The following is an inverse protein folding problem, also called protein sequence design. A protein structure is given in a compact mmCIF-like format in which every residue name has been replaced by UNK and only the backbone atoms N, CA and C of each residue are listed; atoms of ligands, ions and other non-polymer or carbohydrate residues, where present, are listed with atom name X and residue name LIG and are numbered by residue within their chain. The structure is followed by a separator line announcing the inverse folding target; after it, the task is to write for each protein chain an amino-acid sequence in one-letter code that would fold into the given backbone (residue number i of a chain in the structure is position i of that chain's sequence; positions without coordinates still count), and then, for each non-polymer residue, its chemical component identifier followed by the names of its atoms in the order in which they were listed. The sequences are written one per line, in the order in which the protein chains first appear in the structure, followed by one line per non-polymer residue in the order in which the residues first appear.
data_IF_590423531517
#
_entry.id   IF_590423531517
#
_cell.length_a   1.000
_cell.length_b   1.000
_cell.length_c   1.000
_cell.angle_alpha   90.00
_cell.angle_beta   90.00
_cell.angle_gamma   90.00
#
_symmetry.space_group_name_H-M   'P 1'
#
loop_
_entity.id
_entity.type
_entity.pdbx_description
1 polymer ?
#
# COMPACT_ATOMS: atom_id res chain seq x y z
N UNK A 1 16.66 36.00 -6.38
CA UNK A 1 15.26 35.45 -7.05
C UNK A 1 14.50 36.24 -5.54
N UNK A 2 12.97 36.73 -6.71
CA UNK A 2 12.61 37.68 -5.99
C UNK A 2 11.38 36.56 -5.66
N UNK A 3 11.41 36.29 -3.87
CA UNK A 3 10.00 36.36 -3.97
C UNK A 3 8.68 37.08 -4.10
N UNK A 4 7.93 36.73 -4.89
CA UNK A 4 6.28 37.20 -4.56
C UNK A 4 5.97 36.80 -3.63
N UNK A 5 6.03 38.15 -2.77
CA UNK A 5 5.01 38.15 -1.66
C UNK A 5 3.61 37.72 -1.93
N UNK A 6 3.19 36.30 -1.47
CA UNK A 6 2.14 36.27 -1.65
C UNK A 6 1.16 36.85 -0.62
N UNK A 7 0.49 37.83 -1.10
CA UNK A 7 -0.57 38.90 0.21
C UNK A 7 -1.81 37.43 -0.38
N UNK A 8 -2.12 37.10 1.36
CA UNK A 8 -3.32 36.63 1.48
C UNK A 8 -4.18 37.15 2.56
N UNK A 9 -5.67 37.11 2.50
CA UNK A 9 -6.11 37.43 3.47
C UNK A 9 -6.01 36.33 4.19
N UNK A 10 -6.32 36.78 5.86
CA UNK A 10 -6.14 35.78 6.84
C UNK A 10 -6.89 35.12 7.11
N UNK A 11 -8.39 34.88 6.80
CA UNK A 11 -9.41 33.92 6.25
C UNK A 11 -8.75 32.94 5.02
N UNK A 12 -8.09 33.29 4.08
CA UNK A 12 -7.86 32.50 2.68
C UNK A 12 -6.32 31.37 3.82
N UNK A 13 -5.59 32.32 4.41
CA UNK A 13 -4.51 31.81 4.99
C UNK A 13 -4.79 31.09 5.98
N UNK A 14 -5.86 30.65 6.52
CA UNK A 14 -6.13 29.59 8.01
C UNK A 14 -7.02 28.72 7.51
N UNK A 15 -6.90 28.58 5.96
CA UNK A 15 -7.33 27.52 5.39
C UNK A 15 -6.32 26.43 4.65
N UNK A 16 -4.95 27.58 3.98
CA UNK A 16 -3.95 26.99 3.78
C UNK A 16 -3.22 26.75 4.56
N UNK A 17 -3.16 27.23 5.86
CA UNK A 17 -2.16 26.91 7.02
C UNK A 17 -2.52 25.52 7.48
N UNK A 18 -4.31 25.09 6.91
CA UNK A 18 -3.95 23.34 7.53
C UNK A 18 -3.20 22.51 6.43
N UNK A 19 -3.27 23.28 5.37
CA UNK A 19 -1.81 22.26 4.19
C UNK A 19 -0.50 23.04 4.37
N UNK A 20 -0.25 23.88 5.44
CA UNK A 20 0.90 24.39 5.50
C UNK A 20 1.84 23.10 5.94
N UNK A 21 3.01 23.22 4.67
CA UNK A 21 4.25 22.34 5.49
C UNK A 21 5.65 22.77 5.60
N UNK A 22 5.93 23.41 6.98
CA UNK A 22 6.94 24.62 7.39
C UNK A 22 8.00 23.95 7.13
N UNK A 23 8.36 23.19 6.61
CA UNK A 23 9.50 22.48 5.61
C UNK A 23 9.19 21.88 4.35
N UNK A 24 9.80 22.95 3.56
CA UNK A 24 9.89 22.13 1.93
C UNK A 24 11.40 20.65 2.42
N UNK A 25 10.78 19.61 2.76
CA UNK A 25 11.63 18.31 3.11
C UNK A 25 11.96 18.37 1.56
N UNK A 26 13.37 18.36 1.22
CA UNK A 26 13.89 17.81 -0.05
C UNK A 26 13.52 16.27 -0.26
N UNK A 27 12.75 16.30 -1.05
CA UNK A 27 12.29 14.39 -1.33
C UNK A 27 13.50 13.82 -1.59
N UNK A 28 13.82 12.48 -0.95
CA UNK A 28 15.29 11.80 -1.55
C UNK A 28 14.58 11.46 -2.81
N UNK A 29 15.06 11.72 -3.91
CA UNK A 29 14.97 10.30 -5.16
C UNK A 29 16.11 9.33 -5.00
N UNK A 30 15.70 8.15 -5.52
CA UNK A 30 16.52 6.65 -5.19
C UNK A 30 16.70 6.73 -6.75
N UNK A 31 17.68 6.70 -7.43
CA UNK A 31 18.47 5.88 -8.52
C UNK A 31 17.93 4.78 -8.68
N UNK A 32 17.71 3.89 -9.95
CA UNK A 32 17.23 3.15 -10.73
C UNK A 32 17.80 2.97 -12.19
N UNK A 33 18.05 1.74 -13.04
CA UNK A 33 18.11 1.70 -13.70
C UNK A 33 16.92 1.09 -14.98
N UNK A 34 16.12 1.61 -15.38
CA UNK A 34 15.25 1.39 -16.28
C UNK A 34 16.33 0.65 -17.46
N UNK A 35 15.90 -1.10 -17.36
CA UNK A 35 15.88 -2.58 -18.34
C UNK A 35 15.18 -2.23 -19.59
N UNK A 36 15.29 -1.76 -20.62
CA UNK A 36 14.61 -1.69 -21.66
C UNK A 36 14.59 -3.04 -22.49
N UNK A 37 15.94 -3.20 -22.75
CA UNK A 37 16.77 -4.61 -23.27
C UNK A 37 17.84 -4.91 -22.40
N UNK A 38 18.49 -6.45 -22.43
CA UNK A 38 19.62 -6.80 -21.66
C UNK A 38 20.31 -6.12 -21.51
N UNK A 39 20.90 -5.41 -22.79
CA UNK A 39 22.02 -4.31 -23.01
C UNK A 39 21.97 -2.68 -22.57
N UNK A 40 20.31 -2.61 -22.70
CA UNK A 40 19.99 -1.21 -22.69
C UNK A 40 19.57 -0.70 -21.41
N UNK A 41 19.86 -0.12 -20.45
CA UNK A 41 19.78 0.55 -19.63
C UNK A 41 20.09 1.93 -19.48
N UNK A 42 18.83 2.81 -18.94
CA UNK A 42 18.30 3.91 -18.81
C UNK A 42 18.50 4.38 -16.87
N UNK A 43 19.36 5.13 -16.78
CA UNK A 43 19.24 5.72 -15.37
C UNK A 43 18.23 6.85 -15.12
N UNK A 44 17.58 6.31 -13.84
CA UNK A 44 16.35 7.40 -13.72
C UNK A 44 16.41 7.43 -11.92
N UNK A 45 16.11 8.80 -11.68
CA UNK A 45 15.52 9.08 -10.54
C UNK A 45 13.55 8.90 -9.89
N UNK A 46 13.82 7.98 -8.73
CA UNK A 46 12.67 7.59 -8.76
C UNK A 46 12.39 8.64 -7.09
N UNK A 47 11.16 9.40 -7.64
CA UNK A 47 10.64 10.26 -6.22
C UNK A 47 9.16 9.96 -5.67
N UNK A 48 9.10 9.76 -4.57
CA UNK A 48 7.43 9.60 -4.15
C UNK A 48 7.06 11.03 -3.73
N UNK A 49 6.07 11.03 -5.08
CA UNK A 49 5.30 12.51 -4.98
C UNK A 49 4.03 12.43 -3.67
N UNK A 50 3.54 11.72 -3.82
CA UNK A 50 2.03 11.23 -2.54
C UNK A 50 2.62 10.23 -1.57
N UNK A 51 2.69 11.03 -0.43
CA UNK A 51 3.15 9.73 0.85
C UNK A 51 2.03 10.58 1.95
N UNK A 52 1.16 9.68 2.60
CA UNK A 52 -0.10 9.75 3.47
C UNK A 52 1.13 10.42 4.37
N UNK A 53 0.56 11.67 5.25
CA UNK A 53 1.24 12.29 6.59
C UNK A 53 1.26 10.98 7.31
N UNK A 54 2.27 10.59 7.98
CA UNK A 54 2.27 9.52 9.19
C UNK A 54 3.37 10.15 9.91
N UNK A 55 2.41 10.85 11.21
CA UNK A 55 2.66 11.83 12.22
C UNK A 55 4.11 11.42 13.05
N UNK A 56 4.17 10.13 12.63
CA UNK A 56 4.95 9.01 13.64
C UNK A 56 5.11 9.14 15.49
N UNK A 57 3.55 9.73 15.75
CA UNK A 57 3.56 9.71 17.34
C UNK A 57 3.80 8.45 18.07
N UNK A 58 4.98 8.12 18.56
CA UNK A 58 4.60 7.01 19.98
C UNK A 58 4.22 7.55 21.17
N UNK A 59 2.72 7.02 21.23
CA UNK A 59 2.59 7.51 22.48
C UNK A 59 3.28 6.23 23.63
N UNK A 60 3.29 6.58 24.61
CA UNK A 60 3.82 6.24 26.00
C UNK A 60 2.75 6.02 26.66
N UNK A 61 2.69 4.49 27.03
CA UNK A 61 1.52 4.39 27.89
C UNK A 61 2.00 4.81 29.57
N UNK A 62 0.94 5.41 30.41
CA UNK A 62 1.51 5.60 31.84
C UNK A 62 0.68 5.30 32.92
N UNK A 63 0.56 4.77 34.20
CA UNK A 63 -0.24 4.20 35.04
C UNK A 63 -1.23 5.78 35.57
N UNK A 64 -2.08 5.68 35.30
CA UNK A 64 -3.24 7.19 36.05
C UNK A 64 -2.78 7.39 37.26
N UNK A 65 -1.97 6.92 38.36
CA UNK A 65 -1.84 7.40 39.76
C UNK A 65 -0.43 7.30 40.11
N UNK A 66 0.43 6.73 39.08
CA UNK A 66 1.62 6.49 39.89
C UNK A 66 2.84 7.54 38.67
N UNK A 67 2.36 7.61 37.79
CA UNK A 67 2.90 8.05 36.55
C UNK A 67 3.79 7.64 35.79
N UNK A 68 3.68 5.89 36.09
CA UNK A 68 4.88 5.04 35.44
C UNK A 68 4.58 4.69 34.40
N UNK A 69 5.63 4.55 33.63
CA UNK A 69 5.34 4.10 31.88
C UNK A 69 5.09 2.41 32.31
N UNK A 70 3.97 2.32 31.71
CA UNK A 70 3.80 0.75 31.65
C UNK A 70 4.44 -0.43 29.93
N UNK A 71 5.16 -1.46 30.84
CA UNK A 71 5.53 -2.17 29.95
C UNK A 71 4.37 -3.21 29.55
N UNK A 72 4.13 -3.45 28.15
CA UNK A 72 4.07 -4.63 27.78
C UNK A 72 4.22 -5.79 27.73
N UNK A 73 3.29 -6.86 28.61
CA UNK A 73 3.79 -8.55 28.54
C UNK A 73 2.79 -8.95 27.86
N UNK A 74 2.67 -10.53 27.37
CA UNK A 74 2.54 -10.84 26.44
C UNK A 74 2.54 -12.29 27.08
N UNK A 75 1.54 -13.06 27.23
CA UNK A 75 1.44 -14.77 27.96
C UNK A 75 0.37 -15.71 26.99
N UNK A 76 0.78 -16.64 26.66
CA UNK A 76 0.37 -17.42 25.84
C UNK A 76 -0.36 -19.04 26.30
N UNK A 77 -1.55 -19.16 26.23
CA UNK A 77 -2.31 -20.18 26.52
C UNK A 77 -2.94 -21.12 25.64
N UNK A 78 -2.95 -22.20 26.13
CA UNK A 78 -3.47 -23.28 25.38
C UNK A 78 -5.23 -23.61 25.95
N UNK A 79 -5.85 -22.98 24.82
CA UNK A 79 -7.24 -23.18 24.74
C UNK A 79 -7.70 -24.38 24.68
N UNK A 80 -8.89 -24.80 25.38
CA UNK A 80 -9.38 -26.13 25.30
C UNK A 80 -10.22 -25.71 24.59
N UNK A 81 -10.87 -26.73 23.35
CA UNK A 81 -11.94 -26.81 23.25
C UNK A 81 -13.07 -27.73 23.69
N UNK A 82 -14.29 -27.62 23.76
CA UNK A 82 -14.56 -27.97 24.72
C UNK A 82 -15.05 -29.55 24.33
N UNK A 83 -14.51 -30.23 23.42
CA UNK A 83 -14.67 -31.62 22.43
C UNK A 83 -13.98 -32.79 22.40
N UNK A 84 -12.75 -32.40 22.79
CA UNK A 84 -11.79 -33.72 22.89
C UNK A 84 -11.32 -33.96 23.43
N UNK A 85 -11.44 -35.04 24.69
CA UNK A 85 -10.80 -35.53 25.23
C UNK A 85 -9.19 -36.42 24.87
N UNK A 86 -8.47 -35.42 25.86
CA UNK A 86 -6.81 -35.70 25.30
C UNK A 86 -6.91 -36.95 25.88
N UNK A 87 -6.09 -38.28 24.89
CA UNK A 87 -5.77 -39.11 25.34
C UNK A 87 -3.92 -39.59 25.79
N UNK A 88 -3.89 -38.76 26.44
CA UNK A 88 -2.88 -38.20 27.90
C UNK A 88 -2.94 -38.52 29.40
N UNK A 89 -4.05 -38.88 29.00
CA UNK A 89 -4.57 -38.92 30.81
C UNK A 89 -4.94 -40.24 31.33
N UNK A 90 -4.29 -41.28 30.39
CA UNK A 90 -4.62 -43.00 29.89
C UNK A 90 -3.54 -43.73 30.77
N UNK A 91 -2.00 -43.21 30.92
CA UNK A 91 -0.80 -43.57 31.18
C UNK A 91 -0.67 -43.11 32.91
N UNK A 92 -1.47 -42.85 33.86
CA UNK A 92 -1.14 -42.82 35.16
C UNK A 92 -2.25 -43.24 36.22
N UNK A 93 -2.45 -44.65 36.03
CA UNK A 93 -3.20 -45.05 36.83
C UNK A 93 -2.18 -45.98 37.96
N UNK A 94 -1.68 -45.20 38.39
CA UNK A 94 -1.12 -46.17 39.94
C UNK A 94 -1.73 -45.44 40.56
N UNK A 95 -2.00 -46.13 41.92
CA UNK A 95 -2.31 -46.10 43.53
C UNK A 95 -1.94 -44.49 43.89
N UNK A 96 -2.84 -44.02 43.97
CA UNK A 96 -2.92 -42.99 45.88
C UNK A 96 -3.98 -41.98 45.39
N UNK A 97 -4.91 -42.01 46.51
CA UNK A 97 -5.86 -40.68 46.25
C UNK A 97 -5.52 -39.10 46.91
N UNK A 98 -5.59 -38.26 46.27
CA UNK A 98 -5.30 -36.60 46.15
C UNK A 98 -5.73 -36.23 45.00
N UNK A 99 -7.13 -34.88 45.69
CA UNK A 99 -7.80 -33.91 45.00
C UNK A 99 -7.60 -34.07 43.47
N UNK A 100 -8.87 -33.60 43.18
CA UNK A 100 -8.80 -33.64 41.52
C UNK A 100 -9.15 -31.72 41.84
N UNK A 101 -7.46 -31.61 41.97
CA UNK A 101 -6.82 -29.97 41.19
C UNK A 101 -7.55 -30.25 39.74
N UNK A 102 -8.55 -28.72 39.90
CA UNK A 102 -8.66 -28.51 38.16
C UNK A 102 -7.57 -27.57 38.06
N UNK A 103 -7.01 -28.32 37.62
CA UNK A 103 -5.78 -27.86 37.15
C UNK A 103 -6.23 -26.69 35.89
N UNK A 104 -5.88 -25.73 36.41
CA UNK A 104 -5.85 -23.91 35.35
C UNK A 104 -5.11 -24.06 34.27
N UNK A 105 -5.61 -23.18 33.29
CA UNK A 105 -4.95 -23.23 32.03
C UNK A 105 -3.73 -23.27 31.75
N UNK A 106 -2.96 -24.11 31.43
CA UNK A 106 -1.42 -24.52 30.85
C UNK A 106 -0.88 -23.27 30.61
N UNK A 107 -0.06 -22.28 31.23
CA UNK A 107 1.03 -20.86 30.65
C UNK A 107 2.36 -21.76 29.82
N UNK A 108 1.97 -21.43 28.55
CA UNK A 108 3.26 -21.94 27.59
C UNK A 108 4.12 -21.00 27.68
N UNK A 109 5.37 -21.68 27.54
CA UNK A 109 6.50 -20.75 27.11
C UNK A 109 6.57 -20.54 25.26
N UNK A 110 6.99 -19.39 25.41
CA UNK A 110 7.78 -18.62 23.93
C UNK A 110 8.26 -19.70 23.00
N UNK A 111 9.24 -20.63 23.93
CA UNK A 111 9.91 -21.47 22.76
C UNK A 111 8.50 -22.69 22.46
N UNK A 112 7.21 -23.48 23.46
CA UNK A 112 6.78 -24.21 22.86
C UNK A 112 5.70 -23.74 21.87
N UNK A 113 5.50 -22.34 21.77
CA UNK A 113 4.78 -22.10 20.30
C UNK A 113 5.13 -21.72 18.99
N UNK A 114 4.95 -22.69 17.99
CA UNK A 114 5.64 -22.60 16.74
C UNK A 114 4.47 -21.39 15.84
N UNK A 115 4.55 -20.96 14.81
CA UNK A 115 3.75 -20.30 13.42
C UNK A 115 3.03 -21.22 12.99
N UNK A 116 2.10 -21.91 12.95
CA UNK A 116 1.08 -22.10 12.01
C UNK A 116 0.37 -21.20 11.17
N UNK A 117 0.28 -21.58 9.94
CA UNK A 117 -0.21 -20.76 8.50
C UNK A 117 -1.72 -21.52 8.16
N UNK A 118 -2.97 -21.52 8.44
CA UNK A 118 -3.88 -22.08 7.84
C UNK A 118 -3.82 -22.41 6.23
N UNK A 119 -4.01 -23.70 5.42
CA UNK A 119 -3.56 -24.00 4.63
C UNK A 119 -5.35 -24.38 4.29
N UNK A 120 -6.24 -23.99 3.49
CA UNK A 120 -7.67 -25.04 4.19
C UNK A 120 -8.02 -25.00 4.92
N UNK A 121 -8.79 -26.29 5.68
CA UNK A 121 -9.01 -26.64 7.29
C UNK A 121 -7.60 -26.57 7.73
N UNK A 122 -6.50 -26.98 7.21
CA UNK A 122 -5.30 -28.06 7.88
C UNK A 122 -4.82 -26.66 8.25
N UNK A 123 -3.54 -26.57 9.93
CA UNK A 123 -3.03 -26.17 10.33
C UNK A 123 -1.94 -26.69 9.97
N UNK A 124 -1.06 -25.86 9.11
CA UNK A 124 0.83 -26.52 8.62
C UNK A 124 1.82 -25.50 9.39
N UNK A 125 2.79 -26.15 10.45
CA UNK A 125 3.55 -25.36 11.08
C UNK A 125 4.57 -24.71 9.81
N UNK A 126 4.97 -24.04 10.14
CA UNK A 126 6.16 -23.17 9.17
C UNK A 126 6.75 -22.52 9.78
N UNK A 127 8.27 -22.87 10.02
CA UNK A 127 9.37 -21.98 10.75
C UNK A 127 9.70 -21.51 10.35
N UNK A 128 11.11 -20.02 11.06
CA UNK A 128 11.97 -19.14 9.84
C UNK A 128 12.81 -19.69 9.33
N UNK A 129 13.37 -21.19 9.35
CA UNK A 129 14.53 -22.26 9.10
C UNK A 129 13.64 -22.51 7.36
N UNK A 130 12.61 -22.73 7.60
CA UNK A 130 11.21 -23.40 6.44
C UNK A 130 11.16 -22.03 5.19
N UNK A 131 11.07 -20.79 5.90
CA UNK A 131 10.67 -19.83 5.53
C UNK A 131 11.87 -19.32 4.79
N UNK A 132 13.42 -19.46 5.37
CA UNK A 132 14.62 -19.18 4.60
C UNK A 132 14.91 -19.79 3.52
N UNK A 133 14.58 -21.58 3.37
CA UNK A 133 14.81 -22.26 2.37
C UNK A 133 13.40 -22.36 1.37
N UNK A 134 12.31 -22.30 1.73
CA UNK A 134 11.22 -22.38 0.58
C UNK A 134 10.37 -21.18 0.12
N UNK A 135 11.12 -19.88 1.26
CA UNK A 135 10.10 -18.58 0.99
C UNK A 135 11.30 -18.35 -0.12
N UNK A 136 10.07 -17.20 -0.84
CA UNK A 136 10.46 -16.48 -1.89
C UNK A 136 12.15 -15.59 -1.91
N UNK A 137 12.57 -16.36 -3.17
CA UNK A 137 14.31 -15.64 -3.03
C UNK A 137 14.22 -14.00 -3.38
N UNK A 138 14.76 -13.54 -2.11
CA UNK A 138 15.24 -12.13 -2.25
C UNK A 138 15.60 -11.41 -3.61
N UNK A 139 15.79 -11.20 -4.47
CA UNK A 139 15.52 -10.09 -5.59
C UNK A 139 16.56 -9.01 -5.20
N UNK A 140 16.97 -8.52 -5.80
CA UNK A 140 18.15 -6.95 -5.73
C UNK A 140 17.39 -6.24 -6.35
N UNK A 141 17.38 -4.80 -6.57
CA UNK A 141 16.73 -3.67 -6.56
C UNK A 141 16.67 -3.74 -8.16
N UNK A 142 15.75 -4.00 -8.78
CA UNK A 142 14.86 -4.13 -10.23
C UNK A 142 13.90 -2.96 -10.96
N UNK A 143 14.29 -2.55 -11.97
CA UNK A 143 13.62 -2.08 -12.66
C UNK A 143 13.22 -2.44 -13.81
N UNK A 144 12.64 -3.33 -14.61
CA UNK A 144 12.83 -4.17 -15.66
C UNK A 144 11.53 -3.87 -16.81
N UNK A 145 11.63 -3.08 -17.86
CA UNK A 145 10.37 -3.31 -18.98
C UNK A 145 9.89 -4.74 -19.46
N UNK A 146 8.30 -5.15 -18.79
CA UNK A 146 8.22 -6.13 -19.60
C UNK A 146 7.62 -6.15 -20.54
N UNK A 147 6.36 -4.92 -21.00
CA UNK A 147 5.88 -4.14 -22.55
C UNK A 147 5.49 -3.16 -21.99
N UNK A 148 5.16 -2.77 -23.22
CA UNK A 148 3.92 -1.85 -23.75
C UNK A 148 2.75 -1.92 -24.00
N UNK A 149 2.10 -1.03 -23.51
CA UNK A 149 0.57 -1.16 -23.76
C UNK A 149 -0.51 0.14 -24.13
N UNK A 150 -1.61 0.04 -24.83
CA UNK A 150 -2.40 1.43 -24.65
C UNK A 150 -2.61 2.38 -23.52
N UNK A 151 -2.38 3.32 -23.05
CA UNK A 151 -3.26 4.24 -22.06
C UNK A 151 -4.65 3.90 -21.66
N UNK A 152 -5.57 3.37 -22.83
CA UNK A 152 -6.77 2.57 -22.49
C UNK A 152 -7.20 1.51 -21.25
N UNK A 153 -6.18 0.87 -21.25
CA UNK A 153 -6.03 -0.09 -20.85
C UNK A 153 -5.63 -0.33 -19.75
N UNK A 154 -5.46 0.89 -19.02
CA UNK A 154 -4.76 0.80 -17.58
C UNK A 154 -5.66 1.01 -16.36
N UNK A 155 -5.77 -0.01 -15.50
CA UNK A 155 -6.81 0.03 -14.54
C UNK A 155 -5.94 0.30 -13.44
N UNK A 156 -6.38 1.34 -12.90
CA UNK A 156 -6.02 2.34 -11.90
C UNK A 156 -6.65 1.82 -10.55
N UNK A 157 -5.96 0.71 -9.58
CA UNK A 157 -5.99 0.67 -8.46
C UNK A 157 -4.85 0.64 -7.55
N UNK A 158 -4.18 1.65 -7.46
CA UNK A 158 -3.42 2.13 -6.40
C UNK A 158 -2.29 2.75 -6.60
N UNK A 159 -2.61 4.03 -6.12
CA UNK A 159 -1.51 5.53 -6.97
C UNK A 159 -0.71 5.95 -5.57
N UNK A 160 0.71 5.00 -5.76
CA UNK A 160 1.96 5.36 -5.07
C UNK A 160 2.56 6.48 -6.37
N UNK A 161 2.48 7.53 -6.51
CA UNK A 161 2.83 8.46 -6.83
C UNK A 161 3.96 8.28 -7.37
N UNK A 162 4.79 7.75 -8.53
CA UNK A 162 6.30 8.41 -8.52
C UNK A 162 6.92 9.21 -10.02
N UNK A 163 7.40 10.22 -9.76
CA UNK A 163 8.28 10.85 -10.46
C UNK A 163 9.75 10.71 -10.92
N UNK A 164 10.03 10.26 -12.06
CA UNK A 164 11.24 9.72 -12.64
C UNK A 164 11.95 10.79 -13.41
N UNK A 165 12.96 11.58 -13.21
CA UNK A 165 13.77 12.59 -13.29
C UNK A 165 15.20 12.21 -13.87
N UNK A 166 15.72 12.04 -15.10
CA UNK A 166 17.35 12.71 -15.01
C UNK A 166 17.13 13.22 -16.67
N UNK A 167 18.13 13.33 -16.68
CA UNK A 167 18.19 14.86 -18.00
C UNK A 167 18.68 13.42 -19.17
N UNK A 168 18.82 12.66 -19.42
CA UNK A 168 19.09 11.50 -20.34
C UNK A 168 18.68 12.25 -21.91
N UNK A 169 19.21 12.23 -22.98
CA UNK A 169 18.16 12.19 -24.47
C UNK A 169 17.74 11.25 -24.60
N UNK A 170 18.00 9.81 -24.36
CA UNK A 170 16.95 8.58 -24.32
C UNK A 170 15.59 8.68 -23.67
N UNK A 171 16.12 9.29 -22.52
CA UNK A 171 14.59 9.35 -21.71
C UNK A 171 13.76 10.27 -22.41
N UNK A 172 14.43 11.68 -22.77
CA UNK A 172 13.44 12.95 -23.61
C UNK A 172 12.68 11.41 -24.69
N UNK A 173 13.74 10.93 -26.02
CA UNK A 173 12.61 10.66 -26.83
C UNK A 173 12.25 9.21 -26.56
N UNK A 174 12.37 8.27 -25.62
CA UNK A 174 11.11 7.65 -24.70
C UNK A 174 9.95 7.98 -24.59
N UNK A 175 9.86 8.92 -23.91
CA UNK A 175 8.90 9.74 -23.17
C UNK A 175 8.11 10.35 -24.46
N UNK A 176 8.79 11.15 -25.39
CA UNK A 176 8.24 11.53 -26.41
C UNK A 176 7.86 10.64 -27.84
N UNK A 177 7.67 9.37 -27.93
CA UNK A 177 7.91 8.57 -28.41
C UNK A 177 6.27 8.11 -27.98
N UNK A 178 6.10 7.85 -26.25
CA UNK A 178 5.32 7.08 -25.92
C UNK A 178 4.38 7.97 -25.72
N UNK A 179 4.49 9.32 -26.07
CA UNK A 179 3.40 10.61 -25.66
C UNK A 179 2.66 10.59 -27.13
N UNK A 180 3.17 10.16 -28.05
CA UNK A 180 2.63 10.35 -29.39
C UNK A 180 2.16 8.72 -30.36
N UNK A 181 2.49 7.93 -29.34
CA UNK A 181 2.03 6.89 -29.54
C UNK A 181 0.78 6.20 -28.75
N UNK A 182 0.38 7.21 -27.46
CA UNK A 182 -0.75 7.05 -26.48
C UNK A 182 -0.23 5.92 -25.92
N UNK A 183 0.92 5.41 -25.36
CA UNK A 183 1.33 4.03 -24.90
C UNK A 183 1.55 4.51 -23.64
N UNK A 184 1.97 3.77 -23.15
CA UNK A 184 2.47 3.58 -21.07
C UNK A 184 3.04 2.02 -21.31
N UNK A 185 4.17 2.17 -20.11
CA UNK A 185 5.47 0.95 -20.15
C UNK A 185 4.58 0.45 -18.80
N UNK A 186 4.79 -1.19 -18.70
CA UNK A 186 4.67 -1.73 -17.68
C UNK A 186 5.99 -2.35 -17.40
N UNK A 187 6.02 -1.98 -15.98
CA UNK A 187 7.48 -2.38 -15.24
C UNK A 187 7.25 -3.23 -14.40
N UNK A 188 8.42 -4.27 -14.37
CA UNK A 188 9.00 -5.31 -12.78
C UNK A 188 9.31 -4.70 -11.88
N UNK A 189 8.93 -4.13 -10.81
CA UNK A 189 9.60 -3.16 -9.87
C UNK A 189 10.04 -3.62 -8.41
N UNK A 190 11.32 -3.46 -8.12
CA UNK A 190 11.67 -4.04 -6.69
C UNK A 190 12.18 -2.71 -6.20
N UNK A 191 12.08 -2.77 -4.95
CA UNK A 191 12.50 -1.33 -4.30
C UNK A 191 13.66 -1.83 -4.13
N UNK A 192 13.90 -2.58 -3.01
CA UNK A 192 15.10 -3.19 -2.54
C UNK A 192 15.21 -4.80 -1.71
N UNK A 193 16.21 -5.08 -1.86
CA UNK A 193 15.91 -7.03 -1.59
C UNK A 193 15.32 -7.49 -0.71
N UNK A 194 14.69 -6.28 0.26
CA UNK A 194 13.69 -6.74 1.78
C UNK A 194 12.08 -6.66 0.64
N UNK A 195 12.04 -6.52 -0.18
CA UNK A 195 10.80 -5.56 -0.24
C UNK A 195 9.90 -6.94 -1.86
N UNK A 196 9.19 -7.13 -2.29
CA UNK A 196 8.33 -8.01 -2.85
C UNK A 196 8.21 -7.18 -3.99
N UNK A 197 8.40 -7.96 -5.32
CA UNK A 197 8.47 -7.26 -6.68
C UNK A 197 7.03 -6.97 -6.54
N UNK A 198 6.56 -5.97 -7.71
CA UNK A 198 5.24 -5.62 -7.84
C UNK A 198 5.54 -5.31 -9.29
N UNK A 199 4.05 -5.16 -10.22
CA UNK A 199 4.21 -4.47 -11.32
C UNK A 199 3.86 -2.65 -11.41
N UNK A 200 4.79 -2.04 -11.80
CA UNK A 200 4.01 -0.79 -11.95
C UNK A 200 3.88 -0.15 -13.86
N UNK A 201 3.09 0.42 -14.27
CA UNK A 201 2.63 1.30 -15.05
C UNK A 201 3.37 2.32 -14.68
N UNK A 202 4.14 2.78 -15.95
CA UNK A 202 4.59 4.27 -16.46
C UNK A 202 4.08 4.96 -17.65
N UNK A 203 3.24 5.89 -17.24
CA UNK A 203 2.98 7.14 -17.94
C UNK A 203 3.87 7.96 -18.03
N UNK A 204 3.77 8.46 -19.48
CA UNK A 204 4.70 9.68 -19.91
C UNK A 204 3.81 10.89 -19.78
N UNK A 205 5.37 11.75 -19.60
CA UNK A 205 4.23 13.34 -19.15
C UNK A 205 5.24 14.33 -18.88
N UNK A 206 4.58 15.26 -19.38
CA UNK A 206 5.57 16.22 -19.78
C UNK A 206 4.46 17.53 -18.35
N UNK A 207 5.62 17.83 -17.51
CA UNK A 207 4.98 18.92 -16.75
C UNK A 207 4.68 20.08 -17.13
N UNK A 208 3.74 21.08 -16.32
CA UNK A 208 3.83 22.63 -16.84
C UNK A 208 4.92 23.31 -17.06
N UNK A 209 6.06 22.74 -16.64
CA UNK A 209 7.60 23.81 -17.09
C UNK A 209 8.20 23.27 -17.76
N UNK A 210 7.45 22.08 -18.99
CA UNK A 210 8.17 21.31 -20.20
C UNK A 210 9.30 20.33 -19.72
N UNK A 211 9.11 20.07 -18.60
CA UNK A 211 10.37 18.64 -17.84
C UNK A 211 9.22 17.42 -18.51
N UNK A 212 10.25 16.59 -19.20
CA UNK A 212 9.74 15.01 -19.83
C UNK A 212 9.76 14.25 -18.17
N UNK A 213 9.14 13.29 -17.74
CA UNK A 213 9.09 12.84 -17.16
C UNK A 213 8.38 11.13 -17.14
N UNK A 214 8.27 10.13 -16.47
CA UNK A 214 7.18 9.17 -15.79
C UNK A 214 6.59 9.73 -14.76
N UNK A 215 6.02 9.23 -14.62
CA UNK A 215 4.10 8.93 -13.60
C UNK A 215 4.26 7.30 -13.24
N UNK A 216 4.62 7.00 -12.24
CA UNK A 216 4.46 5.55 -12.24
C UNK A 216 3.72 5.41 -11.13
N UNK A 217 2.50 4.40 -11.51
CA UNK A 217 1.62 4.24 -10.83
C UNK A 217 1.90 2.53 -10.68
N UNK A 218 1.50 1.66 -9.38
CA UNK A 218 1.72 0.25 -9.00
C UNK A 218 0.53 -0.19 -9.20
N UNK A 219 0.39 -1.35 -10.10
CA UNK A 219 -0.49 -1.76 -10.58
C UNK A 219 -0.87 -3.48 -9.29
N UNK A 220 -2.09 -3.52 -9.54
CA UNK A 220 -3.15 -4.59 -8.92
C UNK A 220 -2.22 -6.04 -9.61
N UNK A 221 -2.20 -7.11 -8.64
CA UNK A 221 -2.00 -8.35 -9.33
C UNK A 221 -3.36 -8.89 -9.24
N UNK A 222 -3.51 -10.13 -9.57
CA UNK A 222 -4.99 -10.96 -10.16
C UNK A 222 -5.75 -11.03 -8.70
N UNK A 223 -4.60 -11.46 -7.56
CA UNK A 223 -5.06 -11.88 -6.38
C UNK A 223 -5.42 -10.56 -5.33
N UNK A 224 -5.59 -9.31 -6.24
CA UNK A 224 -5.79 -8.25 -5.32
C UNK A 224 -6.98 -8.02 -6.12
N UNK A 225 -7.95 -8.24 -7.19
CA UNK A 225 -9.10 -8.02 -7.94
C UNK A 225 -10.24 -8.87 -6.89
N UNK A 226 -11.23 -8.10 -6.58
CA UNK A 226 -12.66 -8.59 -6.12
C UNK A 226 -13.74 -8.44 -7.30
N UNK A 227 -14.52 -9.70 -7.30
CA UNK A 227 -15.08 -10.26 -8.80
C UNK A 227 -16.80 -9.78 -8.16
N UNK A 228 -17.22 -8.67 -7.16
CA UNK A 228 -18.19 -8.08 -7.20
C UNK A 228 -19.20 -7.89 -8.35
N UNK A 229 -19.99 -8.93 -8.31
CA UNK A 229 -21.15 -8.49 -9.40
C UNK A 229 -22.33 -7.49 -8.64
N UNK A 230 -22.57 -6.14 -10.16
CA UNK A 230 -23.85 -5.13 -9.40
C UNK A 230 -24.55 -5.51 -10.43
N UNK A 231 -26.07 -5.57 -9.96
CA UNK A 231 -26.81 -5.30 -10.93
C UNK A 231 -26.83 -4.14 -12.35
N UNK A 232 -27.20 -4.25 -13.32
CA UNK A 232 -27.33 -2.84 -13.58
C UNK A 232 -28.13 -2.03 -13.18
N UNK A 233 -28.02 -0.76 -13.40
CA UNK A 233 -28.53 -0.10 -13.19
C UNK A 233 -29.57 0.25 -14.09
N UNK A 234 -29.38 0.11 -15.69
CA UNK A 234 -30.34 0.72 -16.59
C UNK A 234 -31.29 -0.27 -16.76
N UNK A 235 -32.42 -0.50 -15.39
CA UNK A 235 -33.69 -0.93 -15.23
C UNK A 235 -34.62 -0.10 -15.92
N UNK A 236 -35.75 -0.23 -16.58
CA UNK A 236 -36.73 1.06 -17.12
C UNK A 236 -37.65 1.10 -15.65
N UNK A 237 -37.85 0.11 -14.63
CA UNK A 237 -38.25 0.68 -13.51
C UNK A 237 -37.57 1.58 -12.35
N UNK A 238 -36.50 1.48 -12.87
CA UNK A 238 -35.44 2.85 -12.06
C UNK A 238 -35.22 3.76 -13.26
N UNK A 239 -35.86 3.96 -14.49
CA UNK A 239 -35.24 5.29 -15.12
C UNK A 239 -35.59 6.53 -14.57
N UNK A 240 -34.46 7.41 -14.41
CA UNK A 240 -35.10 8.43 -13.80
C UNK A 240 -36.01 9.57 -14.85
N UNK A 241 -37.15 10.02 -14.04
CA UNK A 241 -37.93 10.66 -15.20
C UNK A 241 -37.33 12.23 -15.53
N UNK A 242 -37.97 12.90 -15.99
CA UNK A 242 -37.01 14.44 -16.25
C UNK A 242 -37.53 15.29 -15.37
N UNK A 243 -37.94 15.62 -14.06
CA UNK A 243 -37.91 16.22 -13.00
C UNK A 243 -36.31 16.17 -12.26
N UNK A 244 -36.19 14.70 -12.47
CA UNK A 244 -35.05 13.76 -11.41
C UNK A 244 -34.00 14.53 -11.89
N UNK A 245 -33.82 14.51 -13.66
CA UNK A 245 -32.58 15.03 -14.20
C UNK A 245 -32.89 16.36 -13.85
N UNK A 246 -33.59 16.89 -14.27
CA UNK A 246 -33.77 18.75 -14.19
C UNK A 246 -32.68 19.10 -12.74
N UNK A 247 -33.56 18.54 -11.79
CA UNK A 247 -33.17 18.71 -10.19
C UNK A 247 -31.40 18.56 -10.12
N UNK A 248 -31.07 17.34 -10.72
CA UNK A 248 -29.77 16.57 -10.59
C UNK A 248 -28.67 17.79 -11.26
N UNK A 249 -29.25 18.34 -12.52
CA UNK A 249 -28.67 19.52 -13.36
C UNK A 249 -28.43 20.57 -12.70
N UNK A 250 -29.45 21.03 -11.77
CA UNK A 250 -29.33 22.32 -11.08
C UNK A 250 -28.83 22.16 -10.07
N UNK A 251 -28.70 21.21 -9.79
CA UNK A 251 -27.90 20.58 -7.95
C UNK A 251 -26.15 20.83 -8.56
N UNK A 252 -25.92 20.22 -9.69
CA UNK A 252 -24.28 19.97 -10.19
C UNK A 252 -23.94 21.43 -10.70
N UNK A 253 -24.73 22.31 -11.27
CA UNK A 253 -25.02 23.37 -11.57
C UNK A 253 -24.00 24.52 -10.16
N UNK A 254 -25.54 24.23 -9.49
CA UNK A 254 -25.25 25.26 -8.41
C UNK A 254 -23.75 24.65 -7.20
N UNK A 255 -23.26 23.38 -7.31
CA UNK A 255 -22.13 23.16 -6.62
C UNK A 255 -20.83 22.90 -7.14
N UNK A 256 -20.88 23.40 -8.64
CA UNK A 256 -19.46 23.46 -9.24
C UNK A 256 -18.81 24.28 -8.68
N UNK A 257 -17.84 23.00 -8.11
CA UNK A 257 -16.28 24.37 -7.75
C UNK A 257 -15.09 24.15 -8.55
N UNK A 258 -15.10 24.50 -9.87
CA UNK A 258 -14.39 24.88 -11.00
C UNK A 258 -14.19 26.12 -10.85
N UNK A 259 -14.45 27.31 -10.36
CA UNK A 259 -14.11 28.37 -10.10
C UNK A 259 -13.85 28.79 -8.44
N UNK A 260 -14.23 27.84 -7.40
CA UNK A 260 -14.20 27.99 -6.04
C UNK A 260 -12.23 28.27 -5.24
N UNK A 261 -11.48 28.36 -6.15
CA UNK A 261 -10.04 28.12 -5.54
C UNK A 261 -9.71 28.95 -7.31
N UNK A 262 -9.76 30.42 -7.10
CA UNK A 262 -8.55 31.29 -7.54
C UNK A 262 -8.64 32.48 -6.26
#
# INVERSE_FOLDING_TARGET
MWYHAALFHFSEALSMLQRFVPRKVNIRGQKFYLELASDMKLPLNLFKKIQPADFKLSMAKYAMRSDTQLKRETVYEKVKKNDEPSDEDAAAADDTGASTSRRGPKILGKDEVIKGYKFGSTIVPFNEEDRKEYGWVKESRCFKLLQFTKRSQGYLNLLTFFALQDACIAMSALVNAMIAEDTVALVRYVYNAASHPRIMALFPRRSKKGVEMFVGLTLPFYEDFRGVDFPPLDDPATEPKNHHLSAMHALAKAMDLSKAYL
#
